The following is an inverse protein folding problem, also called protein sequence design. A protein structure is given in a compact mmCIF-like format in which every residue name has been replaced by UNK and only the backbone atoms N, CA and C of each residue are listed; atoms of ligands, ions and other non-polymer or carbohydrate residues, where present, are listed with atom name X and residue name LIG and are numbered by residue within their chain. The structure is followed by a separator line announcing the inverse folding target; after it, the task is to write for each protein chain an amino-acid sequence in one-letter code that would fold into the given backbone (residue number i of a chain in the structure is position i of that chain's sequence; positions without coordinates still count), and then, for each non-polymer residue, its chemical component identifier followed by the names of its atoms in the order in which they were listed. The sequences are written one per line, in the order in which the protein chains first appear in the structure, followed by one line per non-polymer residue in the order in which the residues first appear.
data_IF_531018603633
#
_entry.id   IF_531018603633
#
_cell.length_a   1.000
_cell.length_b   1.000
_cell.length_c   1.000
_cell.angle_alpha   90.00
_cell.angle_beta   90.00
_cell.angle_gamma   90.00
#
_symmetry.space_group_name_H-M   'P 1'
#
loop_
_entity.id
_entity.type
_entity.pdbx_description
1 polymer ?
#
# COMPACT_ATOMS: atom_id res chain seq x y z
N UNK A 1 35.79 -25.00 -12.66
CA UNK A 1 35.08 -25.68 -11.63
C UNK A 1 34.12 -24.39 -11.68
N UNK A 2 33.37 -24.81 -11.82
CA UNK A 2 31.64 -24.32 -11.98
C UNK A 2 31.20 -23.56 -10.82
N UNK A 3 31.26 -22.45 -10.37
CA UNK A 3 30.38 -22.04 -9.10
C UNK A 3 29.45 -22.70 -9.46
N UNK A 4 29.00 -23.68 -8.63
CA UNK A 4 27.45 -24.15 -8.20
C UNK A 4 27.00 -22.68 -7.72
N UNK A 5 26.06 -22.73 -8.18
CA UNK A 5 24.56 -21.60 -7.76
C UNK A 5 23.95 -22.16 -6.24
N UNK A 6 24.17 -20.74 -5.03
CA UNK A 6 23.82 -21.45 -3.91
C UNK A 6 22.60 -22.69 -3.71
N UNK A 7 21.84 -22.66 -4.62
CA UNK A 7 20.51 -23.51 -4.86
C UNK A 7 20.21 -24.57 -5.54
N UNK A 8 21.38 -24.81 -6.26
CA UNK A 8 22.07 -26.55 -6.44
C UNK A 8 22.04 -27.38 -5.36
N UNK A 9 22.83 -26.82 -4.71
CA UNK A 9 23.54 -28.02 -3.56
C UNK A 9 22.32 -28.37 -2.82
N UNK A 10 21.15 -27.92 -2.93
CA UNK A 10 19.87 -28.02 -2.16
C UNK A 10 19.15 -29.24 -2.77
N UNK A 11 19.03 -29.29 -4.28
CA UNK A 11 18.78 -30.39 -5.39
C UNK A 11 19.34 -31.72 -4.70
N UNK A 12 20.21 -32.15 -4.11
CA UNK A 12 20.91 -33.54 -3.83
C UNK A 12 20.92 -33.46 -2.33
N UNK A 13 19.75 -34.90 -2.24
CA UNK A 13 19.64 -35.46 -1.01
C UNK A 13 20.99 -36.13 -0.67
N UNK A 14 21.01 -35.90 0.96
CA UNK A 14 21.89 -36.90 1.77
C UNK A 14 21.85 -39.06 1.63
N UNK A 15 22.65 -39.41 1.13
CA UNK A 15 22.50 -40.85 0.58
C UNK A 15 21.97 -41.04 -0.17
N UNK A 16 21.12 -40.26 -1.86
CA UNK A 16 20.56 -40.22 -2.82
C UNK A 16 20.41 -41.53 -2.97
N UNK A 17 21.85 -41.91 -3.43
CA UNK A 17 21.99 -43.76 -3.72
C UNK A 17 22.40 -44.59 -3.29
N UNK A 18 21.56 -44.47 -1.71
CA UNK A 18 21.48 -45.33 -0.80
C UNK A 18 20.07 -45.81 -0.28
N UNK A 19 20.22 -47.31 -0.22
CA UNK A 19 18.81 -47.93 0.81
C UNK A 19 18.12 -46.87 1.36
N UNK A 20 17.02 -46.60 0.91
CA UNK A 20 15.93 -45.57 2.16
C UNK A 20 15.10 -46.90 2.76
N UNK A 21 14.45 -46.64 3.81
CA UNK A 21 13.52 -47.56 4.89
C UNK A 21 12.53 -46.53 5.19
N UNK A 22 11.31 -46.26 4.61
CA UNK A 22 10.80 -45.28 5.38
C UNK A 22 10.34 -45.85 6.93
N UNK A 23 10.37 -44.76 7.46
CA UNK A 23 9.92 -45.01 8.82
C UNK A 23 8.36 -45.05 9.28
N UNK A 24 7.85 -45.95 10.17
CA UNK A 24 6.27 -45.82 10.28
C UNK A 24 6.09 -44.61 11.80
N UNK A 25 5.09 -44.08 11.58
CA UNK A 25 4.09 -42.89 11.96
C UNK A 25 4.66 -42.65 13.71
N UNK A 26 5.09 -43.88 14.26
CA UNK A 26 5.34 -44.10 15.64
C UNK A 26 6.97 -44.17 15.66
N UNK A 27 7.82 -44.60 14.69
CA UNK A 27 9.11 -44.13 15.06
C UNK A 27 9.31 -42.85 14.77
N UNK A 28 8.90 -42.20 14.08
CA UNK A 28 8.78 -40.94 13.23
C UNK A 28 8.24 -39.97 14.92
N UNK A 29 7.52 -40.23 15.34
CA UNK A 29 6.58 -39.16 16.35
C UNK A 29 7.74 -39.66 17.73
N UNK A 30 8.52 -40.96 17.70
CA UNK A 30 9.90 -41.06 18.79
C UNK A 30 11.05 -40.46 18.46
N UNK A 31 11.14 -40.09 17.21
CA UNK A 31 12.14 -39.34 16.65
C UNK A 31 13.85 -40.00 17.06
N UNK A 32 14.59 -38.78 17.30
CA UNK A 32 16.45 -39.72 17.85
C UNK A 32 15.93 -40.45 19.28
N UNK A 33 15.08 -40.59 19.88
CA UNK A 33 14.62 -41.44 21.06
C UNK A 33 14.89 -42.94 20.30
N UNK A 34 14.43 -43.43 18.77
CA UNK A 34 13.83 -44.29 18.41
C UNK A 34 15.11 -44.79 18.14
N UNK A 35 16.26 -44.22 17.52
CA UNK A 35 17.54 -44.33 17.36
C UNK A 35 18.42 -45.07 18.09
N UNK A 36 18.31 -44.55 19.45
CA UNK A 36 19.13 -44.80 20.76
C UNK A 36 19.34 -46.20 21.69
N UNK A 37 18.20 -46.98 21.29
CA UNK A 37 18.16 -48.33 21.91
C UNK A 37 18.83 -49.32 21.15
N UNK A 38 18.70 -49.60 19.67
CA UNK A 38 19.39 -51.00 19.22
C UNK A 38 19.73 -50.19 17.54
N UNK A 39 21.39 -49.96 17.04
CA UNK A 39 21.58 -49.48 16.22
C UNK A 39 20.47 -49.71 14.65
N UNK A 40 19.79 -48.28 14.34
CA UNK A 40 19.14 -48.53 13.27
C UNK A 40 19.82 -48.98 11.68
N UNK A 41 18.99 -49.05 11.29
CA UNK A 41 19.59 -49.79 9.69
C UNK A 41 20.41 -48.91 9.36
N UNK A 42 21.03 -48.43 8.49
CA UNK A 42 21.71 -47.48 7.60
C UNK A 42 20.71 -47.25 6.52
N UNK A 43 19.35 -48.11 6.44
CA UNK A 43 18.37 -47.37 5.13
C UNK A 43 17.68 -46.74 6.07
N UNK A 44 17.25 -46.52 7.36
CA UNK A 44 15.81 -45.88 7.99
C UNK A 44 16.99 -44.53 8.85
N UNK A 45 18.17 -44.35 9.07
CA UNK A 45 19.02 -43.09 8.92
C UNK A 45 19.00 -42.83 8.01
N UNK A 46 19.43 -42.91 6.46
CA UNK A 46 19.22 -42.41 5.01
C UNK A 46 18.11 -41.91 4.82
N UNK A 47 16.92 -43.00 5.16
CA UNK A 47 15.53 -42.47 5.16
C UNK A 47 15.30 -40.84 6.08
N UNK A 48 15.63 -40.60 7.14
CA UNK A 48 15.37 -40.07 8.10
C UNK A 48 16.18 -38.72 7.82
N UNK A 49 17.18 -38.58 7.40
CA UNK A 49 18.49 -37.32 6.62
C UNK A 49 17.46 -36.97 5.72
N UNK A 50 17.06 -37.74 4.24
CA UNK A 50 15.95 -37.57 3.22
C UNK A 50 15.40 -36.53 3.55
N UNK A 51 14.40 -37.47 4.17
CA UNK A 51 13.21 -36.11 4.95
C UNK A 51 13.58 -34.84 5.52
N UNK A 52 14.38 -34.88 6.25
CA UNK A 52 14.57 -33.63 6.86
C UNK A 52 15.39 -32.35 5.41
N UNK A 53 16.38 -33.37 4.57
CA UNK A 53 16.76 -32.49 3.17
C UNK A 53 15.33 -32.25 2.32
N UNK A 54 13.89 -33.10 2.00
CA UNK A 54 12.88 -32.79 1.45
C UNK A 54 11.84 -31.89 2.18
N UNK A 55 12.15 -31.25 3.42
CA UNK A 55 11.25 -30.50 4.01
C UNK A 55 11.87 -29.32 3.51
N UNK A 56 13.09 -29.07 3.82
CA UNK A 56 14.11 -27.79 3.38
C UNK A 56 13.86 -27.51 1.87
N UNK A 57 14.02 -28.72 0.83
CA UNK A 57 13.48 -28.58 -0.19
C UNK A 57 12.39 -27.63 -0.87
N UNK A 58 11.23 -28.51 0.13
CA UNK A 58 10.22 -27.83 -0.40
C UNK A 58 10.57 -26.42 0.40
N UNK A 59 10.13 -26.11 1.66
CA UNK A 59 10.48 -24.61 1.95
C UNK A 59 11.20 -23.62 1.19
N UNK A 60 12.60 -23.61 0.60
CA UNK A 60 13.26 -23.31 -0.46
C UNK A 60 12.82 -23.25 -1.63
N UNK A 61 12.02 -23.91 -2.33
CA UNK A 61 11.13 -23.91 -3.13
C UNK A 61 10.02 -22.82 -3.49
N UNK A 62 9.32 -22.64 -2.41
CA UNK A 62 8.29 -21.50 -1.73
C UNK A 62 9.14 -20.30 -1.82
N UNK A 63 10.52 -20.00 -1.10
CA UNK A 63 10.71 -18.97 -1.14
C UNK A 63 11.52 -18.32 -2.26
N UNK A 64 12.45 -19.33 -3.49
CA UNK A 64 12.45 -19.03 -4.35
C UNK A 64 11.66 -18.49 -5.54
N UNK A 65 10.15 -18.60 -5.78
CA UNK A 65 8.67 -18.55 -6.19
C UNK A 65 8.98 -17.08 -5.73
N UNK A 66 8.71 -16.93 -4.45
CA UNK A 66 8.82 -15.27 -3.83
C UNK A 66 9.33 -14.81 -4.44
N UNK A 67 10.90 -15.13 -3.88
CA UNK A 67 11.96 -14.07 -4.92
C UNK A 67 12.05 -13.78 -6.18
N UNK A 68 11.57 -15.08 -7.13
CA UNK A 68 11.55 -14.54 -8.49
C UNK A 68 10.58 -13.62 -8.81
N UNK A 69 9.04 -13.89 -8.36
CA UNK A 69 8.16 -12.93 -8.36
C UNK A 69 8.88 -11.10 -8.30
N UNK A 70 9.89 -11.22 -7.32
CA UNK A 70 10.03 -9.71 -7.13
C UNK A 70 11.34 -9.31 -7.20
N UNK A 71 11.77 -10.28 -8.82
CA UNK A 71 12.89 -10.30 -9.64
C UNK A 71 14.04 -9.93 -8.75
N UNK A 72 14.43 -10.88 -7.63
CA UNK A 72 15.53 -10.61 -7.17
C UNK A 72 16.05 -12.70 -7.38
N UNK A 73 17.42 -12.39 -7.52
CA UNK A 73 17.98 -13.19 -7.50
C UNK A 73 18.43 -14.39 -6.40
N UNK A 74 18.25 -15.49 -6.19
CA UNK A 74 18.68 -16.32 -5.08
C UNK A 74 20.07 -16.29 -5.00
N UNK A 75 20.35 -16.18 -3.88
CA UNK A 75 22.23 -16.35 -3.75
C UNK A 75 22.67 -16.44 -1.97
N UNK A 76 23.67 -17.91 -2.01
CA UNK A 76 23.75 -18.04 -0.37
C UNK A 76 24.39 -16.90 0.44
N UNK A 77 25.03 -16.16 -0.22
CA UNK A 77 25.68 -14.99 0.90
C UNK A 77 24.65 -13.90 1.25
N UNK A 78 23.37 -14.12 0.85
CA UNK A 78 22.24 -13.11 1.76
C UNK A 78 21.27 -13.68 2.19
N UNK A 79 21.20 -13.45 3.07
CA UNK A 79 19.98 -14.49 4.01
C UNK A 79 19.13 -13.58 3.83
N UNK A 80 18.79 -12.19 3.87
CA UNK A 80 17.94 -11.03 3.78
C UNK A 80 17.08 -11.24 2.52
N UNK A 81 17.67 -12.19 1.32
CA UNK A 81 16.55 -12.16 0.14
C UNK A 81 15.13 -12.18 0.27
N UNK A 82 14.49 -12.98 1.02
CA UNK A 82 13.19 -12.85 1.10
C UNK A 82 12.64 -11.81 1.79
N UNK A 83 13.12 -11.10 3.23
CA UNK A 83 12.66 -9.97 3.09
C UNK A 83 12.79 -8.83 2.21
N UNK A 84 13.93 -9.10 1.19
CA UNK A 84 14.10 -7.82 0.28
C UNK A 84 12.47 -8.25 -0.70
N UNK A 85 12.57 -9.56 -0.84
CA UNK A 85 11.54 -10.11 -2.19
C UNK A 85 10.05 -9.56 -1.61
N UNK A 86 9.89 -9.59 -0.17
CA UNK A 86 8.67 -9.27 0.41
C UNK A 86 8.10 -7.81 0.81
N UNK A 87 9.69 -7.19 0.37
CA UNK A 87 9.59 -5.47 0.30
C UNK A 87 9.12 -5.31 -1.28
N UNK A 88 10.00 -5.88 -2.15
CA UNK A 88 9.40 -5.50 -3.82
C UNK A 88 7.71 -6.03 -3.99
N UNK A 89 7.63 -6.99 -3.35
CA UNK A 89 6.27 -7.55 -4.10
C UNK A 89 4.95 -6.76 -3.36
N UNK A 90 5.03 -6.45 -2.09
CA UNK A 90 3.56 -6.11 -1.75
C UNK A 90 4.02 -4.54 -1.22
N UNK A 91 2.88 -3.36 -1.45
CA UNK A 91 2.92 -2.24 -1.56
C UNK A 91 2.40 -1.89 0.67
N UNK A 92 3.61 -2.06 1.26
CA UNK A 92 3.35 -1.61 2.56
C UNK A 92 3.10 -0.46 3.18
N UNK A 93 2.49 0.06 4.34
CA UNK A 93 1.81 1.42 4.47
C UNK A 93 2.93 2.38 4.84
N UNK A 94 4.03 1.73 5.07
CA UNK A 94 5.12 2.29 5.06
C UNK A 94 5.63 3.65 3.80
N UNK A 95 5.07 2.48 2.45
CA UNK A 95 4.79 3.14 1.18
C UNK A 95 4.24 4.38 0.42
N UNK A 96 2.91 4.61 1.32
CA UNK A 96 2.11 5.45 1.31
C UNK A 96 2.38 6.49 1.95
N UNK A 97 3.32 7.85 1.07
CA UNK A 97 3.85 8.86 2.10
C UNK A 97 2.25 9.80 1.82
N UNK A 98 2.15 10.03 3.31
CA UNK A 98 1.07 10.54 3.94
C UNK A 98 1.14 12.01 4.91
N UNK A 99 0.19 12.68 4.79
CA UNK A 99 0.45 13.80 6.16
C UNK A 99 -1.22 14.26 6.20
N UNK A 100 -1.17 13.36 7.76
CA UNK A 100 -2.81 13.36 8.84
C UNK A 100 -3.43 14.94 9.16
N UNK A 101 -2.75 16.00 8.53
CA UNK A 101 -2.97 17.21 8.97
C UNK A 101 -4.60 17.68 8.56
N UNK A 102 -5.34 18.73 8.58
CA UNK A 102 -6.23 19.34 8.68
C UNK A 102 -6.23 19.13 6.89
N UNK A 103 -5.57 19.96 6.10
CA UNK A 103 -5.03 20.09 4.84
C UNK A 103 -3.84 18.93 4.89
N UNK A 104 -3.98 17.94 4.30
CA UNK A 104 -3.47 16.76 4.23
C UNK A 104 -3.73 15.75 2.80
N UNK A 105 -2.92 14.83 2.38
CA UNK A 105 -2.90 13.66 1.41
C UNK A 105 -2.56 12.38 1.93
N UNK A 106 -2.84 11.76 1.22
CA UNK A 106 -2.06 10.38 0.87
C UNK A 106 -1.62 9.88 -0.55
N UNK A 107 -0.17 9.71 -0.96
CA UNK A 107 0.59 9.03 -2.12
C UNK A 107 0.78 7.60 -2.18
N UNK A 108 -0.19 7.22 -2.97
CA UNK A 108 0.07 5.34 -3.48
C UNK A 108 1.18 5.47 -3.97
N UNK A 109 2.32 4.48 -3.88
CA UNK A 109 3.30 3.91 -4.26
C UNK A 109 3.44 4.05 -5.45
N UNK A 110 2.06 3.56 -6.43
CA UNK A 110 1.31 3.40 -7.99
C UNK A 110 1.39 5.02 -8.26
N UNK A 111 1.69 6.10 -7.70
CA UNK A 111 1.89 7.25 -8.22
C UNK A 111 0.41 8.18 -7.97
N UNK A 112 -0.97 7.78 -7.75
CA UNK A 112 -2.10 8.24 -7.50
C UNK A 112 -2.02 8.72 -6.45
N UNK A 113 -2.11 10.43 -5.99
CA UNK A 113 -2.21 10.78 -5.05
C UNK A 113 -3.92 11.40 -4.65
N UNK A 114 -4.09 11.42 -3.61
CA UNK A 114 -5.70 11.73 -3.24
C UNK A 114 -5.09 13.15 -2.13
N UNK A 115 -5.52 14.29 -1.70
CA UNK A 115 -5.56 15.28 -1.10
C UNK A 115 -7.06 15.79 -0.49
N UNK A 116 -6.86 16.11 0.75
CA UNK A 116 -8.25 17.07 1.14
C UNK A 116 -7.52 18.19 2.25
N UNK A 117 -8.73 18.75 2.27
CA UNK A 117 -8.82 20.48 3.56
C UNK A 117 -10.13 20.52 3.68
N UNK A 118 -9.71 22.00 4.32
CA UNK A 118 -10.97 23.03 4.30
C UNK A 118 -10.48 24.67 3.78
N UNK A 119 -11.13 24.93 3.85
CA UNK A 119 -10.58 26.50 3.36
C UNK A 119 -12.28 27.33 3.94
N UNK A 120 -11.74 28.73 3.48
CA UNK A 120 -13.01 29.57 3.68
C UNK A 120 -13.47 30.31 2.68
N UNK A 121 -14.52 30.82 2.24
CA UNK A 121 -14.53 31.73 1.75
C UNK A 121 -14.44 33.57 1.96
N UNK A 122 -14.54 34.22 1.53
CA UNK A 122 -14.81 35.69 2.25
C UNK A 122 -15.83 36.39 2.44
N UNK A 123 -16.58 36.85 2.67
CA UNK A 123 -17.52 37.68 2.66
C UNK A 123 -17.41 38.65 1.70
N UNK A 124 -18.30 38.84 0.47
CA UNK A 124 -17.89 39.24 -0.80
C UNK A 124 -18.90 40.56 -0.95
N UNK A 125 -20.31 40.80 -0.36
CA UNK A 125 -21.39 41.21 -0.63
C UNK A 125 -21.73 41.55 -2.09
N UNK A 126 -21.77 40.01 -2.60
CA UNK A 126 -22.26 40.11 -3.90
C UNK A 126 -22.82 38.43 -3.97
N UNK A 127 -23.67 38.05 -4.89
CA UNK A 127 -23.78 36.72 -4.95
C UNK A 127 -23.08 35.15 -5.56
N UNK A 128 -21.79 36.17 -5.76
CA UNK A 128 -21.24 34.79 -5.96
C UNK A 128 -19.70 34.61 -4.81
N UNK A 129 -18.74 33.93 -4.60
CA UNK A 129 -17.68 34.12 -3.65
C UNK A 129 -16.83 32.85 -4.49
N UNK A 130 -15.57 33.31 -4.00
CA UNK A 130 -14.68 32.56 -4.54
C UNK A 130 -12.89 32.36 -3.49
N UNK A 131 -12.54 31.08 -3.59
CA UNK A 131 -11.65 31.30 -2.68
C UNK A 131 -10.25 30.34 -3.59
N UNK A 132 -8.79 30.92 -3.27
CA UNK A 132 -8.08 29.90 -3.80
C UNK A 132 -7.37 28.73 -2.89
N UNK A 133 -7.53 27.67 -2.92
CA UNK A 133 -7.32 26.58 -2.52
C UNK A 133 -5.53 26.08 -3.08
N UNK A 134 -4.42 26.22 -2.32
CA UNK A 134 -3.34 25.20 -2.26
C UNK A 134 -3.23 23.73 -1.53
N UNK A 135 -2.67 22.97 -2.66
CA UNK A 135 -2.55 21.58 -1.92
C UNK A 135 -1.69 21.30 -1.04
N UNK A 136 -2.06 20.69 -0.13
CA UNK A 136 -0.49 20.39 0.39
C UNK A 136 0.60 19.67 -0.16
N UNK A 137 0.32 19.30 -1.66
CA UNK A 137 1.54 18.85 -1.99
C UNK A 137 1.03 19.11 -3.79
N UNK A 138 2.14 19.70 -4.67
CA UNK A 138 2.00 19.30 -6.02
C UNK A 138 1.98 17.77 -6.25
N UNK A 139 0.49 17.97 -7.25
CA UNK A 139 0.60 16.80 -8.47
C UNK A 139 1.51 16.30 -9.21
N UNK A 140 2.35 16.02 -9.54
CA UNK A 140 2.97 15.95 -10.11
C UNK A 140 3.37 16.02 -11.97
N UNK A 141 1.86 15.26 -12.64
CA UNK A 141 1.30 15.52 -13.39
C UNK A 141 0.04 16.01 -13.94
N UNK A 142 -0.92 16.20 -13.05
CA UNK A 142 -2.10 16.44 -13.16
C UNK A 142 -3.27 16.31 -12.10
N UNK A 143 -3.70 17.32 -12.23
CA UNK A 143 -5.25 16.88 -11.43
C UNK A 143 -6.54 16.81 -11.75
N UNK A 144 -6.75 15.54 -11.74
CA UNK A 144 -7.80 14.99 -12.27
C UNK A 144 -9.11 15.56 -11.66
N UNK A 145 -9.48 15.14 -10.53
CA UNK A 145 -10.64 15.94 -10.29
C UNK A 145 -10.20 16.48 -8.63
N UNK A 146 -11.37 17.61 -8.37
CA UNK A 146 -11.64 18.42 -7.06
C UNK A 146 -12.62 18.64 -7.08
N UNK A 147 -13.55 17.74 -5.70
CA UNK A 147 -14.62 17.89 -5.14
C UNK A 147 -14.67 18.78 -4.29
N UNK A 148 -15.49 20.08 -4.08
CA UNK A 148 -15.58 20.60 -2.61
C UNK A 148 -17.33 20.91 -2.07
N UNK A 149 -16.90 20.92 -1.19
CA UNK A 149 -18.73 20.76 -0.48
C UNK A 149 -19.08 22.47 0.62
N UNK A 150 -19.79 22.94 0.83
CA UNK A 150 -19.83 24.13 1.79
C UNK A 150 -20.22 23.57 2.87
N UNK A 151 -20.14 24.02 3.82
CA UNK A 151 -19.91 23.80 5.66
C UNK A 151 -20.90 24.84 6.08
N UNK A 152 -21.44 25.93 5.81
CA UNK A 152 -21.87 26.68 6.46
C UNK A 152 -22.76 27.86 5.91
N UNK A 153 -23.59 28.34 6.00
CA UNK A 153 -24.55 29.66 4.95
C UNK A 153 -23.50 30.25 5.00
N UNK A 154 -24.27 31.57 3.54
CA UNK A 154 -23.30 33.04 3.14
C UNK A 154 -24.21 33.87 3.70
N UNK A 155 -25.39 34.21 3.99
CA UNK A 155 -25.84 35.07 4.35
C UNK A 155 -26.42 34.52 6.36
N UNK A 156 -26.49 36.15 6.85
CA UNK A 156 -26.55 35.61 8.37
C UNK A 156 -28.15 36.52 8.55
N UNK A 157 -29.04 36.97 7.40
CA UNK A 157 -30.06 37.20 7.99
C UNK A 157 -31.45 36.02 7.31
N UNK A 158 -31.10 35.67 6.31
CA UNK A 158 -32.09 34.79 5.75
C UNK A 158 -31.46 33.43 5.72
N UNK A 159 -29.99 32.85 5.97
CA UNK A 159 -29.71 31.79 5.71
C UNK A 159 -29.43 31.47 4.42
N UNK A 160 -28.62 30.79 4.59
CA UNK A 160 -28.54 29.86 2.42
C UNK A 160 -27.26 28.86 2.38
N UNK A 161 -27.55 27.52 1.86
CA UNK A 161 -26.84 27.12 1.58
C UNK A 161 -25.95 27.35 0.21
N UNK A 162 -24.97 28.03 -0.04
CA UNK A 162 -24.63 27.80 -1.56
C UNK A 162 -23.79 26.72 -2.38
N UNK A 163 -24.42 26.67 -3.93
CA UNK A 163 -23.91 26.16 -4.53
C UNK A 163 -22.48 25.75 -4.70
N UNK A 164 -21.65 25.13 -4.78
CA UNK A 164 -19.92 24.87 -4.68
C UNK A 164 -19.53 24.25 -6.10
N UNK A 165 -18.83 24.91 -6.77
CA UNK A 165 -17.92 24.58 -7.96
C UNK A 165 -16.46 25.02 -7.73
N UNK A 166 -16.15 23.97 -8.67
CA UNK A 166 -14.62 24.22 -8.85
C UNK A 166 -14.02 24.61 -10.26
N UNK A 167 -13.83 26.44 -10.61
CA UNK A 167 -13.95 27.03 -11.81
C UNK A 167 -12.71 27.01 -12.43
N UNK A 168 -11.32 26.49 -11.80
CA UNK A 168 -10.16 25.93 -12.52
C UNK A 168 -9.22 25.15 -11.46
N UNK A 169 -8.35 24.27 -11.83
CA UNK A 169 -7.63 23.22 -11.26
C UNK A 169 -6.21 23.49 -12.18
N UNK A 170 -5.28 23.67 -11.16
CA UNK A 170 -3.69 23.09 -11.28
C UNK A 170 -2.75 22.69 -11.10
N UNK A 171 -1.88 21.95 -10.82
CA UNK A 171 -0.91 21.00 -10.10
C UNK A 171 -0.78 21.27 -8.81
N UNK A 172 -1.07 22.51 -8.66
CA UNK A 172 -0.08 23.26 -6.87
C UNK A 172 -1.85 23.47 -6.72
N UNK A 173 -2.56 23.50 -7.38
CA UNK A 173 -4.11 24.02 -6.41
C UNK A 173 -5.31 23.78 -7.57
N UNK A 174 -6.11 24.65 -6.64
CA UNK A 174 -7.56 24.87 -7.79
C UNK A 174 -8.39 26.48 -7.26
N UNK A 175 -9.65 26.85 -7.91
CA UNK A 175 -10.48 28.00 -7.17
C UNK A 175 -11.71 27.27 -6.96
N UNK A 176 -11.73 27.39 -5.66
CA UNK A 176 -13.52 27.44 -5.60
C UNK A 176 -14.12 28.10 -5.57
N UNK A 177 -15.08 27.93 -6.14
CA UNK A 177 -16.78 29.55 -6.31
C UNK A 177 -17.75 28.79 -5.86
N UNK A 178 -18.55 29.71 -4.78
CA UNK A 178 -19.67 29.66 -5.12
C UNK A 178 -21.03 30.64 -5.31
N UNK A 179 -21.91 29.84 -5.27
CA UNK A 179 -23.11 30.99 -5.88
C UNK A 179 -24.76 30.49 -4.89
N UNK A 180 -25.09 31.39 -4.72
CA UNK A 180 -26.11 31.70 -3.93
C UNK A 180 -27.34 32.29 -4.80
N UNK A 181 -27.14 32.68 -6.27
CA UNK A 181 -27.71 33.51 -7.55
C UNK A 181 -29.21 32.06 -7.89
N UNK A 182 -30.33 32.48 -6.91
CA UNK A 182 -31.26 31.72 -7.70
C UNK A 182 -32.41 32.54 -8.12
N UNK A 183 -32.77 32.23 -9.64
CA UNK A 183 -33.21 32.94 -10.54
C UNK A 183 -34.64 33.52 -10.16
N UNK A 184 -35.47 33.20 -8.92
CA UNK A 184 -36.57 33.56 -8.46
C UNK A 184 -36.11 33.99 -7.14
N UNK A 185 -35.34 34.46 -6.59
CA UNK A 185 -34.93 35.23 -5.27
C UNK A 185 -35.38 36.65 -5.27
N UNK A 186 -35.97 37.19 -4.49
CA UNK A 186 -35.88 38.57 -4.51
C UNK A 186 -36.40 39.16 -2.83
N UNK A 187 -35.05 39.55 -2.31
CA UNK A 187 -33.69 40.07 -2.91
C UNK A 187 -32.83 39.16 -2.50
N UNK A 188 -31.98 38.97 -3.80
CA UNK A 188 -30.96 37.95 -4.01
C UNK A 188 -30.01 38.10 -2.81
N UNK A 189 -29.58 36.76 -2.59
CA UNK A 189 -28.91 36.67 -1.26
C UNK A 189 -27.62 37.20 -1.42
N UNK A 190 -26.73 37.83 -0.82
CA UNK A 190 -25.48 38.20 -1.04
C UNK A 190 -24.54 37.52 -0.04
N UNK A 191 -23.36 37.36 -0.23
CA UNK A 191 -22.28 36.57 0.58
C UNK A 191 -22.06 37.66 1.81
N UNK A 192 -22.80 37.82 3.30
CA UNK A 192 -22.54 38.85 4.14
C UNK A 192 -21.40 37.83 5.22
N UNK A 193 -21.09 36.78 5.07
CA UNK A 193 -20.71 35.57 6.00
C UNK A 193 -19.41 35.06 5.15
N UNK A 194 -18.47 34.94 6.07
CA UNK A 194 -17.17 33.51 5.79
C UNK A 194 -18.15 32.45 5.06
N UNK A 195 -17.88 31.59 4.26
CA UNK A 195 -18.39 30.63 4.41
C UNK A 195 -16.98 29.36 4.42
N UNK A 196 -16.76 28.14 5.27
CA UNK A 196 -16.25 27.80 5.53
C UNK A 196 -16.59 26.58 4.62
N UNK A 197 -15.63 25.81 3.64
CA UNK A 197 -16.01 24.55 2.27
C UNK A 197 -14.74 23.67 3.06
N UNK A 198 -15.39 22.12 2.58
CA UNK A 198 -14.22 21.05 2.58
C UNK A 198 -13.92 20.89 1.06
N UNK A 199 -12.94 19.96 0.85
CA UNK A 199 -12.83 19.55 -0.66
C UNK A 199 -11.77 18.15 -0.67
N UNK A 200 -12.02 17.86 -1.56
CA UNK A 200 -11.00 16.27 -1.88
C UNK A 200 -10.97 16.84 -3.28
N UNK A 201 -9.16 16.04 -3.46
CA UNK A 201 -8.87 16.19 -4.40
C UNK A 201 -8.16 15.06 -4.94
N UNK A 202 -8.32 14.47 -6.46
CA UNK A 202 -7.02 13.48 -6.68
C UNK A 202 -6.74 13.49 -8.03
N UNK A 203 -5.27 12.78 -8.44
CA UNK A 203 -4.27 13.38 -9.18
C UNK A 203 -3.11 12.24 -9.52
N UNK A 204 -2.32 12.86 -10.22
CA UNK A 204 -0.99 11.99 -10.05
C UNK A 204 0.11 12.70 -10.99
#
# INVERSE_FOLDING_TARGET
MTVETAFERFGERFAAGGTATEPTDTQANAGLAFLGANPPTFGLHNALFQWLDDKDNWLYGQMASVMADAGVTPTASNMGLLLASLNGSYARRSDFANSLNQNGYIKTPGGVIIQWGRGTTPPSGQTTAGATVVFPIAFPTATLCVVANSNGPANSTVGYIPVVNTSYTTNAGCSIVMDTLSANQTPKVNFDLSVPFSYIAIGC
#
